data_IF_809845893000
#
_entry.id   IF_809845893000
#
_cell.length_a   1.000
_cell.length_b   1.000
_cell.length_c   1.000
_cell.angle_alpha   90.00
_cell.angle_beta   90.00
_cell.angle_gamma   90.00
#
_symmetry.space_group_name_H-M   'P 1'
#
loop_
_entity.id
_entity.type
_entity.pdbx_description
1 polymer ?
#
# COMPACT_ATOMS: atom_id res chain seq x y z
N UNK A 1 66.56 -16.71 -29.93
CA UNK A 1 65.10 -16.24 -29.29
C UNK A 1 64.39 -15.99 -30.51
N UNK A 2 63.18 -16.48 -30.38
CA UNK A 2 62.51 -16.28 -31.99
C UNK A 2 61.42 -15.49 -32.35
N UNK A 3 60.63 -15.49 -33.73
CA UNK A 3 60.16 -16.28 -34.10
C UNK A 3 59.26 -15.52 -35.60
N UNK A 4 58.92 -16.30 -36.21
CA UNK A 4 59.10 -16.38 -37.73
C UNK A 4 57.59 -15.72 -38.32
N UNK A 5 57.28 -15.57 -39.43
CA UNK A 5 56.14 -14.41 -40.33
C UNK A 5 54.95 -15.78 -40.62
N UNK A 6 53.81 -15.01 -40.99
CA UNK A 6 52.35 -16.19 -40.72
C UNK A 6 52.49 -16.45 -42.30
N UNK A 7 52.15 -17.31 -42.79
CA UNK A 7 51.11 -17.49 -43.70
C UNK A 7 50.58 -18.74 -44.27
N UNK A 8 49.48 -19.78 -44.29
CA UNK A 8 48.87 -20.42 -45.57
C UNK A 8 49.30 -21.74 -46.20
N UNK A 9 48.83 -22.85 -45.62
CA UNK A 9 48.09 -23.43 -46.88
C UNK A 9 46.94 -24.74 -46.15
N UNK A 10 46.09 -24.78 -47.47
CA UNK A 10 44.97 -25.43 -46.92
C UNK A 10 44.82 -27.09 -47.43
N UNK A 11 43.64 -27.46 -46.61
CA UNK A 11 43.25 -28.46 -47.50
C UNK A 11 41.85 -28.86 -47.13
N UNK A 12 41.07 -29.73 -47.33
CA UNK A 12 39.49 -29.87 -47.33
C UNK A 12 39.57 -31.44 -47.36
N UNK A 13 38.53 -31.69 -46.50
CA UNK A 13 38.03 -33.19 -46.38
C UNK A 13 36.78 -33.40 -45.19
N UNK A 14 35.49 -33.35 -44.79
CA UNK A 14 35.05 -34.42 -45.80
C UNK A 14 34.13 -35.22 -44.67
N UNK A 15 32.44 -34.92 -45.18
CA UNK A 15 31.78 -35.50 -44.24
C UNK A 15 31.23 -36.40 -43.43
N UNK A 16 29.85 -35.76 -42.83
CA UNK A 16 29.04 -36.38 -42.17
C UNK A 16 28.28 -36.24 -41.44
N UNK A 17 26.80 -35.87 -41.15
CA UNK A 17 25.40 -35.72 -40.60
C UNK A 17 25.38 -37.01 -39.48
N UNK A 18 24.83 -36.67 -38.40
CA UNK A 18 23.82 -37.38 -37.69
C UNK A 18 24.11 -37.14 -36.34
N UNK A 19 22.36 -37.25 -36.08
CA UNK A 19 21.98 -37.52 -34.35
C UNK A 19 21.57 -36.16 -33.88
N UNK A 20 20.91 -35.42 -34.35
CA UNK A 20 19.27 -34.61 -33.47
C UNK A 20 19.15 -35.37 -32.56
N UNK A 21 19.13 -34.74 -31.21
CA UNK A 21 17.85 -35.78 -29.87
C UNK A 21 17.29 -34.55 -29.52
N UNK A 22 16.25 -34.03 -29.73
CA UNK A 22 15.28 -32.79 -28.83
C UNK A 22 15.79 -32.75 -27.49
N UNK A 23 15.46 -31.90 -26.81
CA UNK A 23 15.09 -31.92 -25.23
C UNK A 23 14.95 -30.99 -24.72
N UNK A 24 13.48 -29.85 -25.08
CA UNK A 24 12.49 -29.54 -24.30
C UNK A 24 12.24 -28.30 -23.63
N UNK A 25 10.88 -27.59 -23.89
CA UNK A 25 10.59 -26.44 -23.52
C UNK A 25 11.60 -25.74 -22.32
N UNK A 26 11.67 -24.21 -22.53
CA UNK A 26 11.64 -23.61 -21.78
C UNK A 26 10.38 -22.96 -20.99
N UNK A 27 10.27 -23.55 -19.99
CA UNK A 27 9.01 -23.48 -18.95
C UNK A 27 9.49 -22.24 -18.33
N UNK A 28 9.14 -21.09 -18.56
CA UNK A 28 9.21 -19.71 -18.08
C UNK A 28 8.16 -20.02 -16.72
N UNK A 29 8.55 -20.93 -15.68
CA UNK A 29 8.33 -20.80 -14.80
C UNK A 29 8.35 -19.26 -14.04
N UNK A 30 8.01 -18.13 -13.51
CA UNK A 30 8.53 -17.15 -13.15
C UNK A 30 8.90 -17.91 -11.80
N UNK A 31 9.81 -18.42 -10.86
CA UNK A 31 10.07 -18.54 -9.59
C UNK A 31 9.61 -17.45 -8.90
N UNK A 32 8.58 -17.87 -7.82
CA UNK A 32 8.37 -16.15 -6.95
C UNK A 32 9.81 -16.70 -6.26
N UNK A 33 10.39 -15.88 -5.85
CA UNK A 33 11.36 -15.49 -5.34
C UNK A 33 11.37 -15.40 -3.61
N UNK A 34 10.95 -16.54 -3.09
CA UNK A 34 10.82 -16.30 -2.04
C UNK A 34 12.51 -15.75 -1.33
N UNK A 35 12.86 -15.07 -1.58
CA UNK A 35 13.66 -14.11 -0.58
C UNK A 35 13.08 -13.50 0.47
N UNK A 36 13.97 -12.60 1.33
CA UNK A 36 13.16 -12.21 2.41
C UNK A 36 12.42 -10.78 2.32
N UNK A 37 11.28 -10.35 1.87
CA UNK A 37 10.61 -8.93 1.44
C UNK A 37 11.32 -8.22 2.38
N UNK A 38 12.87 -7.95 2.11
CA UNK A 38 13.23 -6.17 2.81
C UNK A 38 11.99 -5.22 2.33
N UNK A 39 11.09 -5.19 3.45
CA UNK A 39 10.23 -3.99 3.80
C UNK A 39 11.04 -2.54 3.38
N UNK A 40 10.69 -1.82 2.23
CA UNK A 40 11.01 -0.23 2.45
C UNK A 40 10.74 0.45 3.93
N UNK A 41 11.81 1.16 4.00
CA UNK A 41 11.63 2.47 5.34
C UNK A 41 10.02 2.58 5.69
N UNK A 42 9.61 3.15 4.49
CA UNK A 42 7.91 3.55 4.29
C UNK A 42 7.04 2.10 4.91
N UNK A 43 7.10 1.24 4.24
CA UNK A 43 6.31 0.04 4.43
C UNK A 43 6.82 -0.31 5.95
N UNK A 44 7.86 -0.33 6.53
CA UNK A 44 7.84 -0.65 7.82
C UNK A 44 6.84 0.48 8.99
N UNK A 45 7.97 2.01 8.61
CA UNK A 45 6.83 2.70 9.27
C UNK A 45 5.22 2.56 9.61
N UNK A 46 4.44 2.24 7.94
CA UNK A 46 2.99 2.15 8.10
C UNK A 46 2.88 1.18 8.70
N UNK A 47 3.74 -0.14 8.95
CA UNK A 47 3.66 -1.29 10.00
C UNK A 47 3.51 -0.74 11.56
N UNK A 48 4.63 0.18 11.72
CA UNK A 48 4.37 -0.01 13.19
C UNK A 48 3.43 1.55 13.56
N UNK A 49 3.02 2.13 12.74
CA UNK A 49 2.04 3.05 12.80
C UNK A 49 0.49 2.59 12.53
N UNK A 50 0.35 1.26 12.06
CA UNK A 50 -0.91 0.56 12.30
C UNK A 50 -0.69 -0.06 13.71
N UNK A 51 0.43 -0.61 14.09
CA UNK A 51 -0.05 -1.53 15.62
C UNK A 51 0.00 -0.18 16.68
N UNK A 52 1.03 0.63 16.61
CA UNK A 52 0.39 1.45 17.49
C UNK A 52 -0.76 2.13 17.63
N UNK A 53 -1.41 2.25 16.59
CA UNK A 53 -3.13 2.75 16.76
C UNK A 53 -3.88 1.55 16.96
N UNK A 54 -3.62 0.53 16.74
CA UNK A 54 -4.29 -0.62 17.44
C UNK A 54 -4.36 -0.90 18.79
N UNK A 55 -3.16 -0.48 19.64
CA UNK A 55 -2.81 -0.47 20.91
C UNK A 55 -3.34 0.88 21.41
N UNK A 56 -4.04 1.82 20.76
CA UNK A 56 -4.02 3.22 21.34
C UNK A 56 -3.20 4.23 21.32
N UNK A 57 -1.75 4.11 21.10
CA UNK A 57 -0.85 4.80 21.38
C UNK A 57 -0.52 5.16 19.89
N UNK A 58 -1.96 6.56 20.15
CA UNK A 58 -2.31 7.21 18.72
C UNK A 58 -0.84 8.03 18.46
N UNK A 59 -0.29 8.79 19.67
CA UNK A 59 0.76 10.08 19.53
C UNK A 59 1.98 9.06 18.71
N UNK A 60 2.25 7.65 19.35
CA UNK A 60 3.31 7.15 18.28
C UNK A 60 2.98 6.46 16.76
N UNK A 61 1.64 6.46 16.97
CA UNK A 61 0.92 6.17 15.44
C UNK A 61 0.95 7.33 14.21
N UNK A 62 1.03 8.70 14.85
CA UNK A 62 1.04 9.49 14.15
C UNK A 62 2.69 9.90 13.70
N UNK A 63 3.33 9.81 14.29
CA UNK A 63 4.91 9.69 14.17
C UNK A 63 5.24 8.82 13.32
N UNK A 64 5.01 7.52 13.12
CA UNK A 64 5.14 6.59 12.48
C UNK A 64 4.56 6.54 11.19
N UNK A 65 2.83 7.21 10.72
CA UNK A 65 2.09 7.53 9.95
C UNK A 65 2.87 8.67 8.80
N UNK A 66 3.64 9.87 9.52
CA UNK A 66 3.84 11.06 9.46
C UNK A 66 4.77 10.58 8.43
N UNK A 67 6.25 9.82 9.51
CA UNK A 67 7.58 9.43 8.64
C UNK A 67 6.95 8.77 7.33
N UNK A 68 6.02 7.76 7.12
CA UNK A 68 5.57 6.83 5.89
C UNK A 68 5.55 7.81 4.72
N UNK A 69 4.85 8.89 5.25
CA UNK A 69 3.69 9.77 4.29
C UNK A 69 4.96 10.71 3.90
N UNK A 70 5.98 10.95 4.50
CA UNK A 70 7.15 11.83 4.18
C UNK A 70 8.20 10.95 3.58
N UNK A 71 8.42 9.61 3.23
CA UNK A 71 9.17 8.92 2.74
C UNK A 71 8.37 8.52 1.29
N UNK A 72 7.29 8.15 1.21
CA UNK A 72 5.78 7.80 0.15
C UNK A 72 4.94 8.75 0.16
N UNK A 73 4.95 9.63 -0.18
CA UNK A 73 4.07 11.14 -0.29
C UNK A 73 2.54 10.11 -1.35
N UNK A 74 2.72 8.91 -1.84
CA UNK A 74 1.39 8.20 -2.75
C UNK A 74 1.12 7.42 -1.85
N UNK A 75 1.06 7.21 -0.71
CA UNK A 75 0.30 5.93 0.03
C UNK A 75 -0.88 6.85 0.91
N UNK A 76 -1.97 6.33 0.08
CA UNK A 76 -3.22 6.95 0.51
C UNK A 76 -3.21 6.56 2.16
N UNK A 77 -2.79 4.78 2.33
CA UNK A 77 -2.76 4.31 3.47
C UNK A 77 -2.52 4.88 4.68
N UNK A 78 -1.18 5.54 4.12
CA UNK A 78 -0.59 6.35 5.43
C UNK A 78 -1.22 7.86 5.41
N UNK A 79 -1.43 8.68 4.98
CA UNK A 79 -2.49 9.90 4.72
C UNK A 79 -3.95 9.16 5.77
N UNK A 80 -4.21 8.39 5.15
CA UNK A 80 -5.46 7.88 6.00
C UNK A 80 -4.97 7.32 7.68
N UNK A 81 -4.24 6.68 7.57
CA UNK A 81 -3.38 6.09 9.56
C UNK A 81 -3.32 7.43 9.41
N UNK A 82 -2.29 8.20 9.09
CA UNK A 82 -2.40 9.95 9.44
C UNK A 82 -3.30 10.79 10.24
N UNK A 83 -4.16 10.73 9.21
CA UNK A 83 -5.48 11.29 9.59
C UNK A 83 -6.40 10.91 10.89
N UNK A 84 -7.04 9.66 10.36
CA UNK A 84 -7.14 8.66 11.98
C UNK A 84 -6.71 9.02 13.11
N UNK A 85 -4.88 8.84 13.63
CA UNK A 85 -4.26 9.24 13.97
C UNK A 85 -4.76 10.92 15.12
N UNK A 86 -5.00 11.39 14.31
CA UNK A 86 -5.19 13.50 14.36
C UNK A 86 -6.75 13.13 15.10
N UNK A 87 -7.80 12.28 14.36
CA UNK A 87 -8.97 12.35 14.99
C UNK A 87 -9.01 12.09 16.37
N UNK A 88 -8.03 10.77 16.79
CA UNK A 88 -7.82 10.42 18.08
C UNK A 88 -7.18 11.18 18.79
N UNK A 89 -6.34 12.39 18.38
CA UNK A 89 -5.94 13.23 19.17
C UNK A 89 -6.59 14.22 19.37
N UNK A 90 -7.79 14.33 18.95
CA UNK A 90 -8.87 15.83 18.68
C UNK A 90 -8.31 16.86 18.13
N UNK A 91 -7.04 16.81 17.04
CA UNK A 91 -6.56 17.11 16.13
C UNK A 91 -7.02 17.14 14.88
N UNK A 92 -8.38 18.05 14.67
CA UNK A 92 -9.39 17.84 13.94
C UNK A 92 -8.92 18.48 12.47
N UNK A 93 -8.06 19.90 12.91
CA UNK A 93 -7.72 20.30 11.48
C UNK A 93 -6.62 19.62 10.40
N UNK A 94 -5.81 18.89 10.75
CA UNK A 94 -4.72 17.90 10.89
C UNK A 94 -5.37 16.93 10.69
N UNK A 95 -6.48 16.67 10.62
CA UNK A 95 -7.18 15.36 10.07
C UNK A 95 -7.54 15.25 8.94
N UNK A 96 -8.70 16.64 8.78
CA UNK A 96 -8.75 17.06 7.48
C UNK A 96 -8.12 17.12 6.51
N UNK A 97 -6.64 17.92 6.26
CA UNK A 97 -5.82 18.00 5.66
C UNK A 97 -5.18 16.60 5.35
N UNK A 98 -4.92 16.00 5.71
CA UNK A 98 -4.80 14.04 5.53
C UNK A 98 -5.65 13.55 5.18
N UNK A 99 -7.28 13.86 5.24
CA UNK A 99 -7.81 12.76 4.60
C UNK A 99 -8.44 13.50 3.39
N UNK A 100 -7.71 14.65 3.19
CA UNK A 100 -8.32 15.38 1.60
C UNK A 100 -6.46 14.79 0.85
N UNK A 101 -5.56 14.08 1.61
CA UNK A 101 -4.31 13.61 0.68
C UNK A 101 -4.78 12.73 0.15
N UNK A 102 -5.41 11.70 0.89
CA UNK A 102 -5.70 10.03 0.85
C UNK A 102 -7.22 10.10 -0.37
N UNK A 103 -8.02 11.36 -0.23
CA UNK A 103 -9.01 11.50 -0.77
C UNK A 103 -8.13 11.67 -2.34
N UNK A 104 -7.35 13.05 -2.89
CA UNK A 104 -6.73 13.26 -3.81
C UNK A 104 -5.76 11.78 -4.93
N UNK A 105 -5.47 10.76 -3.69
CA UNK A 105 -4.51 9.66 -3.89
C UNK A 105 -5.56 8.53 -4.58
N UNK A 106 -6.80 8.47 -3.25
CA UNK A 106 -7.81 6.94 -3.52
C UNK A 106 -8.97 7.49 -3.92
N UNK A 107 -9.16 8.66 -4.49
CA UNK A 107 -10.60 9.13 -4.81
C UNK A 107 -11.61 8.79 -3.40
N UNK A 108 -12.99 9.11 -4.13
CA UNK A 108 -13.70 9.52 -2.77
C UNK A 108 -14.40 7.63 -2.36
N UNK A 109 -13.56 6.84 -2.06
CA UNK A 109 -14.22 5.42 -1.59
C UNK A 109 -14.86 5.08 -0.35
N UNK A 110 -15.83 4.28 -0.13
CA UNK A 110 -16.62 4.10 0.70
C UNK A 110 -15.49 4.03 2.23
N UNK A 111 -14.91 2.72 2.56
CA UNK A 111 -14.13 3.44 3.65
C UNK A 111 -13.36 4.14 3.94
N UNK A 112 -13.04 5.16 2.62
CA UNK A 112 -12.21 6.94 3.22
C UNK A 112 -13.12 7.54 3.82
N UNK A 113 -14.23 7.44 3.60
CA UNK A 113 -16.08 8.04 3.42
C UNK A 113 -16.29 7.68 5.34
N UNK A 114 -15.99 6.10 4.68
CA UNK A 114 -16.78 6.35 6.77
C UNK A 114 -15.60 6.74 7.34
N UNK A 115 -14.42 6.70 7.38
CA UNK A 115 -13.13 7.16 8.42
C UNK A 115 -13.80 8.91 8.68
N UNK A 116 -14.11 9.19 7.38
CA UNK A 116 -14.26 10.62 7.68
C UNK A 116 -15.71 10.74 8.36
N UNK A 117 -16.52 9.74 8.14
CA UNK A 117 -17.55 10.14 8.66
C UNK A 117 -17.38 10.05 10.27
N UNK A 118 -16.57 9.66 10.83
CA UNK A 118 -15.95 9.12 12.10
C UNK A 118 -15.37 10.12 12.70
N UNK A 119 -14.58 10.63 12.07
CA UNK A 119 -13.80 11.85 12.39
C UNK A 119 -14.98 13.13 12.81
N UNK A 120 -15.85 12.90 11.68
CA UNK A 120 -17.13 13.97 12.58
C UNK A 120 -17.62 13.57 13.57
N UNK A 121 -18.28 12.22 13.74
CA UNK A 121 -18.70 11.77 15.10
C UNK A 121 -17.71 12.41 16.34
N UNK A 122 -16.54 12.19 16.05
CA UNK A 122 -15.65 12.65 16.76
C UNK A 122 -15.91 14.12 17.44
N UNK A 123 -15.58 14.96 16.76
CA UNK A 123 -15.84 16.48 16.98
C UNK A 123 -17.35 16.87 16.99
N UNK A 124 -18.18 16.02 17.17
CA UNK A 124 -19.63 16.46 17.93
C UNK A 124 -20.63 16.98 16.31
N UNK A 125 -20.19 16.74 14.97
CA UNK A 125 -20.73 16.79 14.53
C UNK A 125 -21.72 15.55 13.02
N UNK A 126 -22.78 15.75 14.45
CA UNK A 126 -23.30 14.25 14.17
C UNK A 126 -24.21 14.27 12.76
N UNK A 127 -25.03 15.27 12.43
CA UNK A 127 -25.32 15.76 11.13
C UNK A 127 -24.22 15.00 9.42
N UNK A 128 -23.68 15.72 9.58
CA UNK A 128 -22.12 15.41 8.51
C UNK A 128 -22.01 13.72 8.98
N UNK A 129 -21.47 13.24 10.26
CA UNK A 129 -21.35 12.01 10.47
C UNK A 129 -22.41 11.34 9.51
N UNK A 130 -23.87 11.24 10.03
CA UNK A 130 -24.72 11.01 8.80
C UNK A 130 -24.57 10.62 7.72
N UNK A 131 -24.31 11.68 7.33
CA UNK A 131 -24.43 11.64 5.76
C UNK A 131 -23.07 10.96 4.79
N UNK A 132 -22.14 11.14 5.93
CA UNK A 132 -21.04 10.60 5.58
C UNK A 132 -21.00 8.75 5.66
N UNK A 133 -21.02 8.30 6.60
CA UNK A 133 -22.00 7.16 6.65
C UNK A 133 -23.02 6.84 5.80
N UNK A 134 -23.91 7.47 5.64
CA UNK A 134 -24.94 6.72 4.64
C UNK A 134 -24.55 7.01 3.24
N UNK A 135 -23.86 7.45 3.04
CA UNK A 135 -22.73 7.42 1.41
C UNK A 135 -21.72 6.48 1.48
N UNK A 136 -20.96 5.98 2.51
CA UNK A 136 -19.94 5.07 2.65
C UNK A 136 -21.04 3.40 2.39
N UNK A 137 -21.84 3.68 3.73
CA UNK A 137 -23.08 2.08 3.31
C UNK A 137 -23.31 2.33 1.66
N UNK A 138 -23.77 2.97 0.94
CA UNK A 138 -24.19 2.59 -0.25
C UNK A 138 -23.21 1.87 -1.10
N UNK A 139 -21.80 1.99 -0.81
CA UNK A 139 -20.94 1.79 -1.94
C UNK A 139 -20.26 -0.01 -1.38
N UNK A 140 -20.44 0.09 -0.05
CA UNK A 140 -20.09 -1.32 0.70
C UNK A 140 -21.05 -2.35 0.68
N UNK A 141 -19.74 -3.75 0.20
CA UNK A 141 -20.64 -4.93 0.54
C UNK A 141 -21.18 -5.36 1.82
N UNK A 142 -19.92 -5.37 2.81
CA UNK A 142 -20.21 -5.47 4.10
C UNK A 142 -20.53 -4.10 4.82
N UNK A 143 -21.92 -3.87 5.70
CA UNK A 143 -22.32 -2.95 6.10
C UNK A 143 -22.32 -2.68 7.61
N UNK A 144 -21.64 -3.90 8.22
CA UNK A 144 -21.59 -3.67 9.33
C UNK A 144 -21.07 -3.22 10.19
N UNK A 145 -19.92 -2.60 10.29
CA UNK A 145 -19.01 -1.63 10.54
C UNK A 145 -19.58 -0.28 10.47
N UNK A 146 -19.81 0.19 9.54
CA UNK A 146 -20.84 1.17 9.09
C UNK A 146 -22.40 1.35 9.90
N UNK A 147 -23.02 0.32 9.92
CA UNK A 147 -24.14 0.21 10.91
C UNK A 147 -23.84 0.59 12.14
N UNK A 148 -23.07 0.00 12.86
CA UNK A 148 -22.14 0.48 13.77
C UNK A 148 -21.91 1.52 14.44
N UNK A 149 -21.28 2.52 13.60
CA UNK A 149 -20.84 3.78 13.47
C UNK A 149 -22.14 4.90 13.15
N UNK A 150 -23.39 4.31 12.43
CA UNK A 150 -24.41 5.12 12.70
C UNK A 150 -25.23 4.68 14.02
N UNK A 151 -24.81 3.13 14.64
CA UNK A 151 -25.91 3.42 15.95
C UNK A 151 -25.42 4.31 16.52
N UNK A 152 -24.36 4.54 16.46
CA UNK A 152 -23.43 5.65 18.09
C UNK A 152 -23.78 6.85 17.89
N UNK A 153 -24.37 7.56 16.43
CA UNK A 153 -25.06 8.38 16.33
C UNK A 153 -26.60 8.80 16.96
N UNK A 154 -27.19 7.86 17.51
CA UNK A 154 -28.21 8.09 18.43
C UNK A 154 -28.04 7.68 19.87
N UNK A 155 -26.80 7.22 20.13
CA UNK A 155 -26.87 7.70 21.63
C UNK A 155 -26.21 8.87 22.48
N UNK A 156 -26.87 9.46 22.89
CA UNK A 156 -27.03 10.82 23.66
C UNK A 156 -28.43 11.17 24.37
#
# INVERSE_FOLDING_TARGET
MPGTKSLIAAALCGVLVLSGCQTSAIDTMETTSTGPVLRSPAESDLAAGRTHFREANYGLAEKHFRKAVELDAGSAEGWMGLAASYDQLGRFDFADRAYGQALQLAGRRPKLVSNMGYSHYLRGDRKKARELFMEARAGLSDTRLVDANLALLNRG
#
